data_IF_688909475564
#
_entry.id   IF_688909475564
#
_cell.length_a   1.000
_cell.length_b   1.000
_cell.length_c   1.000
_cell.angle_alpha   90.00
_cell.angle_beta   90.00
_cell.angle_gamma   90.00
#
_symmetry.space_group_name_H-M   'P 1'
#
loop_
_entity.id
_entity.type
_entity.pdbx_description
1 polymer ?
#
# COMPACT_ATOMS: atom_id res chain seq x y z
N UNK A 1 -16.20 22.88 15.07
CA UNK A 1 -15.69 22.57 13.82
C UNK A 1 -14.64 20.98 13.99
N UNK A 2 -15.33 20.36 14.52
CA UNK A 2 -14.89 18.71 14.55
C UNK A 2 -14.58 17.77 13.08
N UNK A 3 -13.42 18.00 13.05
CA UNK A 3 -13.19 17.33 12.12
C UNK A 3 -13.21 16.30 12.15
N UNK A 4 -13.73 15.09 11.57
CA UNK A 4 -13.95 13.40 11.46
C UNK A 4 -12.70 12.90 11.46
N UNK A 5 -12.40 11.76 12.65
CA UNK A 5 -11.22 11.13 12.74
C UNK A 5 -10.65 10.50 11.59
N UNK A 6 -9.73 10.70 10.76
CA UNK A 6 -9.22 9.88 9.95
C UNK A 6 -8.88 8.34 9.85
N UNK A 7 -10.36 7.90 9.10
CA UNK A 7 -10.47 6.90 8.51
C UNK A 7 -9.93 6.84 7.35
N UNK A 8 -9.29 8.58 7.01
CA UNK A 8 -8.42 8.59 5.26
C UNK A 8 -7.08 8.31 5.51
N UNK A 9 -6.70 7.57 6.83
CA UNK A 9 -5.51 7.84 7.21
C UNK A 9 -4.36 6.38 6.19
N UNK A 10 -5.00 4.98 6.51
CA UNK A 10 -4.18 3.81 5.88
C UNK A 10 -4.47 3.88 4.28
N UNK A 11 -5.55 3.86 3.93
CA UNK A 11 -5.78 3.73 3.08
C UNK A 11 -4.77 4.73 1.43
N UNK A 12 -5.06 5.69 2.12
CA UNK A 12 -4.02 6.99 1.66
C UNK A 12 -2.90 6.56 1.84
N UNK A 13 -2.15 5.96 2.84
CA UNK A 13 -0.90 5.67 2.96
C UNK A 13 -0.66 4.87 1.81
N UNK A 14 -1.15 3.79 1.98
CA UNK A 14 -1.32 2.45 1.01
C UNK A 14 -1.46 3.36 -0.42
N UNK A 15 -1.92 3.66 -0.99
CA UNK A 15 -2.11 4.67 -2.48
C UNK A 15 -0.66 5.12 -2.69
N UNK A 16 -0.27 5.67 -1.88
CA UNK A 16 1.16 6.58 -1.73
C UNK A 16 1.82 5.64 -1.70
N UNK A 17 2.65 4.53 -1.18
CA UNK A 17 3.37 4.28 -0.99
C UNK A 17 3.66 3.10 -2.41
N UNK A 18 1.75 2.25 -2.94
CA UNK A 18 1.85 1.80 -3.84
C UNK A 18 2.44 2.80 -5.10
N UNK A 19 2.03 3.60 -5.18
CA UNK A 19 2.73 4.86 -6.46
C UNK A 19 4.11 4.58 -6.28
N UNK A 20 4.48 5.12 -5.38
CA UNK A 20 6.09 5.35 -5.27
C UNK A 20 6.59 3.60 -5.67
N UNK A 21 6.05 2.31 -5.37
CA UNK A 21 7.06 1.39 -5.71
C UNK A 21 6.68 1.23 -7.05
N UNK A 22 5.59 1.46 -7.55
CA UNK A 22 5.38 1.65 -9.16
C UNK A 22 6.05 2.34 -10.05
N UNK A 23 6.00 3.96 -9.56
CA UNK A 23 6.47 4.71 -10.59
C UNK A 23 8.27 4.85 -10.34
N UNK A 24 8.87 4.56 -8.99
CA UNK A 24 10.16 5.35 -8.59
C UNK A 24 10.92 3.63 -8.34
N UNK A 25 9.99 2.26 -8.45
CA UNK A 25 11.12 1.28 -7.78
C UNK A 25 11.38 1.19 -6.25
N UNK A 26 10.81 2.33 -5.61
CA UNK A 26 10.53 2.81 -3.86
C UNK A 26 9.77 2.51 -3.01
N UNK A 27 10.09 2.32 -1.80
CA UNK A 27 9.10 2.53 -0.83
C UNK A 27 8.92 3.48 0.21
N UNK A 28 8.33 4.22 0.19
CA UNK A 28 8.14 5.63 0.80
C UNK A 28 8.50 5.36 2.25
N UNK A 29 9.09 6.56 3.00
CA UNK A 29 9.82 5.76 4.13
C UNK A 29 9.06 5.53 5.32
N UNK A 30 9.84 4.29 6.28
CA UNK A 30 8.78 3.66 7.44
C UNK A 30 7.68 4.16 7.93
N UNK A 31 7.40 5.18 7.57
CA UNK A 31 6.29 6.36 8.39
C UNK A 31 4.99 6.03 7.90
N UNK A 32 4.19 4.58 7.07
CA UNK A 32 3.19 4.38 6.73
C UNK A 32 2.86 3.41 8.12
N UNK A 33 1.56 3.47 8.62
CA UNK A 33 1.22 2.32 9.65
C UNK A 33 0.29 1.39 8.99
N UNK A 34 0.92 0.72 7.30
CA UNK A 34 0.53 -0.18 6.94
C UNK A 34 0.81 -1.51 7.80
N UNK A 35 -0.06 -2.85 7.66
CA UNK A 35 0.19 -4.37 7.74
C UNK A 35 1.57 -4.83 7.21
N UNK A 36 2.20 -5.46 7.91
CA UNK A 36 3.03 -6.72 7.75
C UNK A 36 3.30 -7.30 6.17
N UNK A 37 2.26 -7.64 5.89
CA UNK A 37 1.41 -8.21 4.95
C UNK A 37 1.40 -7.71 3.58
N UNK A 38 0.88 -6.53 4.05
CA UNK A 38 0.36 -5.55 2.84
C UNK A 38 1.72 -4.87 2.25
N UNK A 39 2.83 -4.29 3.40
CA UNK A 39 4.26 -3.80 3.22
C UNK A 39 5.06 -4.67 2.19
N UNK A 40 5.25 -6.31 2.45
CA UNK A 40 5.81 -7.27 2.02
C UNK A 40 5.52 -6.79 0.57
N UNK A 41 4.27 -6.94 0.16
CA UNK A 41 3.51 -6.92 -1.30
C UNK A 41 4.20 -5.61 -1.99
N UNK A 42 4.13 -4.61 -1.14
CA UNK A 42 4.48 -3.25 -2.29
C UNK A 42 6.04 -3.65 -2.24
N UNK A 43 6.79 -4.01 -1.35
CA UNK A 43 8.01 -4.16 -1.07
C UNK A 43 8.16 -5.10 -2.24
N UNK A 44 7.92 -6.26 -2.78
CA UNK A 44 7.65 -7.36 -4.13
C UNK A 44 7.74 -6.35 -5.20
N UNK A 45 6.85 -5.67 -5.37
CA UNK A 45 6.66 -4.44 -6.53
C UNK A 45 7.71 -3.60 -6.75
N UNK A 46 7.73 -3.07 -5.72
CA UNK A 46 9.28 -2.42 -6.13
C UNK A 46 10.53 -2.83 -6.08
N UNK A 47 10.74 -3.91 -5.67
CA UNK A 47 11.86 -4.86 -6.45
C UNK A 47 11.78 -5.61 -7.50
N UNK A 48 10.78 -5.59 -8.47
CA UNK A 48 10.50 -5.86 -9.82
C UNK A 48 10.40 -4.64 -10.42
N UNK A 49 10.32 -3.36 -10.20
CA UNK A 49 10.46 -2.32 -10.76
C UNK A 49 11.00 -2.04 -11.99
N UNK A 50 10.89 -1.76 -13.33
CA UNK A 50 9.62 -1.68 -13.91
C UNK A 50 9.02 -2.77 -14.63
N UNK A 51 9.26 -3.96 -14.76
CA UNK A 51 9.08 -5.55 -14.61
C UNK A 51 7.65 -5.53 -13.64
N UNK A 52 7.17 -4.94 -12.56
CA UNK A 52 6.55 -5.43 -11.79
C UNK A 52 5.18 -5.62 -12.45
N UNK A 53 4.30 -7.03 -12.46
CA UNK A 53 2.94 -7.72 -13.28
C UNK A 53 2.11 -6.91 -12.87
N UNK A 54 0.83 -7.01 -12.95
CA UNK A 54 -0.14 -6.65 -12.21
C UNK A 54 -0.58 -7.48 -11.17
N UNK A 55 0.05 -8.46 -11.53
CA UNK A 55 -0.45 -9.71 -9.99
C UNK A 55 -0.24 -8.97 -9.17
N UNK A 56 1.46 -8.61 -8.91
CA UNK A 56 1.85 -8.20 -7.89
C UNK A 56 0.78 -6.70 -7.22
N UNK A 57 0.64 -6.22 -7.67
CA UNK A 57 -0.51 -5.15 -7.75
C UNK A 57 -1.70 -5.44 -6.77
N UNK A 58 -2.55 -6.54 -7.67
CA UNK A 58 -3.66 -7.60 -7.34
C UNK A 58 -3.02 -7.65 -5.70
N UNK A 59 -1.97 -8.85 -5.58
CA UNK A 59 -1.62 -9.19 -4.76
C UNK A 59 -1.39 -7.97 -3.34
N UNK A 60 -0.92 -6.79 -3.34
CA UNK A 60 -0.78 -5.37 -2.46
C UNK A 60 -2.46 -5.15 -2.04
N UNK A 61 -3.33 -4.84 -2.73
CA UNK A 61 -4.81 -5.00 -3.09
C UNK A 61 -5.37 -6.00 -1.79
N UNK A 62 -5.20 -7.46 -2.28
CA UNK A 62 -6.27 -8.25 -1.46
C UNK A 62 -5.28 -8.46 0.21
N UNK A 63 -3.93 -8.50 0.22
CA UNK A 63 -3.17 -8.25 1.50
C UNK A 63 -3.76 -6.97 2.48
N UNK A 64 -4.00 -5.62 1.71
CA UNK A 64 -4.29 -4.49 2.11
C UNK A 64 -6.36 -4.89 2.76
N UNK A 65 -6.81 -5.23 2.23
CA UNK A 65 -8.43 -5.73 1.93
C UNK A 65 -8.44 -6.77 3.23
N UNK A 66 -7.65 -7.74 3.37
CA UNK A 66 -7.26 -8.76 4.20
C UNK A 66 -7.07 -8.38 5.36
N UNK A 67 -5.95 -7.54 6.08
CA UNK A 67 -5.49 -6.85 7.23
C UNK A 67 -6.13 -5.67 7.62
N UNK A 68 -6.67 -4.99 6.70
CA UNK A 68 -7.65 -3.48 6.85
C UNK A 68 -9.27 -4.54 7.26
N UNK A 69 -9.71 -4.70 6.47
CA UNK A 69 -10.95 -5.39 6.29
C UNK A 69 -11.17 -5.21 4.95
N UNK A 70 -12.02 -5.38 4.05
CA UNK A 70 -13.04 -4.47 2.96
C UNK A 70 -13.59 -3.34 4.48
N UNK A 71 -13.47 -2.23 4.29
CA UNK A 71 -14.23 -1.18 4.67
C UNK A 71 -15.48 -1.15 3.43
N UNK A 72 -16.57 -1.79 3.90
CA UNK A 72 -17.19 -1.27 3.35
C UNK A 72 -18.17 -0.57 3.88
#
# INVERSE_FOLDING_TARGET
MTRPAPTGGVRSAFEHALMCAITEGRLPGRSCALGATTWAAIEAIARNHPEAATELINDAYDSFQTEYGAVG
#
